data_IF_282713704919
#
_entry.id   IF_282713704919
#
_cell.length_a   1.000
_cell.length_b   1.000
_cell.length_c   1.000
_cell.angle_alpha   90.00
_cell.angle_beta   90.00
_cell.angle_gamma   90.00
#
_symmetry.space_group_name_H-M   'P 1'
#
loop_
_entity.id
_entity.type
_entity.pdbx_description
1 polymer ?
#
# COMPACT_ATOMS: atom_id res chain seq x y z
N UNK A 1 -27.39 -1.24 10.73
CA UNK A 1 -26.59 -1.75 9.51
C UNK A 1 -25.59 -2.49 10.53
N UNK A 2 -25.65 -3.65 9.56
CA UNK A 2 -24.66 -4.62 11.11
C UNK A 2 -22.88 -3.74 10.40
N UNK A 3 -22.37 -2.59 11.34
CA UNK A 3 -20.87 -2.68 11.10
C UNK A 3 -20.03 -3.98 11.71
N UNK A 4 -19.26 -4.43 10.09
CA UNK A 4 -18.77 -5.88 10.60
C UNK A 4 -17.21 -4.82 10.83
N UNK A 5 -16.50 -5.17 12.18
CA UNK A 5 -15.30 -4.86 12.05
C UNK A 5 -13.89 -6.04 11.37
N UNK A 6 -14.41 -5.87 10.12
CA UNK A 6 -13.47 -6.50 9.37
C UNK A 6 -11.83 -5.91 9.56
N UNK A 7 -11.28 -6.81 9.61
CA UNK A 7 -9.76 -5.69 10.39
C UNK A 7 -9.20 -5.07 9.42
N UNK A 8 -9.43 -4.04 9.07
CA UNK A 8 -9.61 -3.72 7.51
C UNK A 8 -7.66 -3.20 7.70
N UNK A 9 -6.78 -3.62 7.40
CA UNK A 9 -5.76 -3.38 7.11
C UNK A 9 -5.35 -2.26 6.18
N UNK A 10 -5.29 -1.17 6.97
CA UNK A 10 -5.64 0.79 6.64
C UNK A 10 -4.58 0.78 5.16
N UNK A 11 -5.11 1.15 3.59
CA UNK A 11 -4.22 1.28 2.86
C UNK A 11 -3.29 2.47 3.29
N UNK A 12 -1.91 2.07 2.92
CA UNK A 12 -0.80 3.09 3.19
C UNK A 12 -0.83 4.12 2.38
N UNK A 13 -2.25 4.33 1.77
CA UNK A 13 -2.15 5.30 0.43
C UNK A 13 -2.60 6.96 1.12
N UNK A 14 -1.47 7.94 0.73
CA UNK A 14 -1.78 9.28 1.65
C UNK A 14 -2.65 9.85 0.40
N UNK A 15 -3.06 9.26 -0.65
CA UNK A 15 -4.13 10.16 -1.89
C UNK A 15 -3.28 11.03 -2.88
N UNK A 16 -1.59 10.39 -2.74
CA UNK A 16 -0.65 10.29 -4.04
C UNK A 16 -0.39 9.91 -4.52
N UNK A 17 -0.90 9.73 -6.16
CA UNK A 17 -0.73 8.91 -6.72
C UNK A 17 0.40 9.04 -7.81
N UNK A 18 1.61 9.23 -7.98
CA UNK A 18 2.63 9.03 -8.54
C UNK A 18 3.75 8.06 -8.68
N UNK A 19 3.33 7.53 -9.82
CA UNK A 19 4.51 6.84 -10.13
C UNK A 19 5.48 6.95 -11.16
N UNK A 20 6.59 6.44 -9.98
CA UNK A 20 8.20 6.14 -10.80
C UNK A 20 8.00 5.33 -11.87
N UNK A 21 9.77 5.57 -12.10
CA UNK A 21 9.84 4.55 -13.44
C UNK A 21 10.33 3.42 -13.31
N UNK A 22 9.91 2.93 -11.76
CA UNK A 22 9.78 1.29 -11.27
C UNK A 22 8.34 0.91 -11.10
N UNK A 23 7.04 1.47 -11.95
CA UNK A 23 6.19 1.38 -11.37
C UNK A 23 5.19 2.04 -9.99
N UNK A 24 6.34 2.07 -9.08
CA UNK A 24 6.15 2.41 -7.72
C UNK A 24 5.22 3.81 -7.19
N UNK A 25 4.13 3.44 -6.55
CA UNK A 25 3.92 5.08 -6.41
C UNK A 25 5.30 6.17 -5.20
N UNK A 26 5.56 6.84 -5.90
CA UNK A 26 6.20 7.53 -4.60
C UNK A 26 5.47 7.65 -3.52
N UNK A 27 4.36 8.38 -2.99
CA UNK A 27 3.62 8.43 -1.92
C UNK A 27 3.74 7.14 -1.17
N UNK A 28 3.06 5.97 -1.22
CA UNK A 28 2.60 5.10 -0.75
C UNK A 28 3.64 3.63 -0.76
N UNK A 29 4.86 3.67 -1.74
CA UNK A 29 5.53 2.94 -1.98
C UNK A 29 4.96 1.37 -2.68
N UNK A 30 3.81 1.30 -2.98
CA UNK A 30 2.86 0.26 -3.68
C UNK A 30 3.17 0.29 -5.00
N UNK A 31 3.33 -0.91 -6.02
CA UNK A 31 3.23 -0.77 -7.55
C UNK A 31 1.51 -0.81 -7.66
N UNK A 32 1.52 -0.27 -9.00
CA UNK A 32 0.37 -0.08 -9.85
C UNK A 32 -0.65 -0.77 -9.64
N UNK A 33 0.22 -2.62 -9.83
CA UNK A 33 -0.98 -3.51 -9.53
C UNK A 33 -1.17 -3.72 -8.04
N UNK A 34 -0.50 -3.72 -6.86
CA UNK A 34 -0.63 -3.67 -6.10
C UNK A 34 -1.56 -2.85 -5.73
N UNK A 35 -1.75 -1.69 -5.84
CA UNK A 35 -3.15 -0.29 -6.07
C UNK A 35 -4.05 -1.45 -6.39
N UNK A 36 -4.50 -1.35 -7.94
CA UNK A 36 -5.35 -1.92 -8.31
C UNK A 36 -6.17 -3.30 -7.97
N UNK A 37 -5.21 -3.74 -7.60
CA UNK A 37 -6.03 -5.50 -7.06
C UNK A 37 -5.83 -5.54 -5.13
N UNK A 38 -6.02 -4.07 -4.64
CA UNK A 38 -6.00 -4.05 -3.35
C UNK A 38 -7.61 -4.19 -2.73
N UNK A 39 -7.88 -3.85 -3.43
CA UNK A 39 -9.84 -4.79 -2.79
C UNK A 39 -9.85 -5.96 -2.88
N UNK A 40 -9.08 -6.94 -3.99
CA UNK A 40 -9.02 -8.28 -4.12
C UNK A 40 -8.36 -8.90 -3.11
N UNK A 41 -7.34 -8.39 -2.51
CA UNK A 41 -6.53 -8.98 -1.48
C UNK A 41 -6.54 -9.20 -0.31
N UNK A 42 -6.69 -10.53 -0.04
CA UNK A 42 -7.09 -11.11 1.50
C UNK A 42 -6.25 -10.19 2.63
N UNK A 43 -6.61 -10.00 3.84
CA UNK A 43 -5.82 -9.17 5.07
C UNK A 43 -4.64 -9.65 4.91
N UNK A 44 -4.14 -10.62 4.81
CA UNK A 44 -2.30 -11.40 5.43
C UNK A 44 -1.82 -10.92 3.66
N UNK A 45 -2.63 -11.29 2.65
CA UNK A 45 -1.86 -9.98 1.49
C UNK A 45 -1.81 -8.46 1.73
N UNK A 46 -2.46 -7.70 1.95
CA UNK A 46 -2.67 -6.21 2.45
C UNK A 46 -1.87 -6.21 3.22
N UNK A 47 -1.84 -6.76 4.69
CA UNK A 47 -0.71 -6.51 5.45
C UNK A 47 1.04 -6.76 5.11
N UNK A 48 1.38 -8.05 4.06
CA UNK A 48 2.12 -7.89 3.70
C UNK A 48 2.99 -6.88 2.36
N UNK A 49 2.04 -6.22 1.91
CA UNK A 49 1.93 -5.49 0.72
C UNK A 49 2.61 -4.14 1.61
N UNK A 50 1.61 -3.77 2.83
CA UNK A 50 1.99 -2.44 3.59
C UNK A 50 3.61 -2.45 4.19
N UNK A 51 3.66 -4.06 4.57
CA UNK A 51 4.87 -3.69 5.33
C UNK A 51 6.18 -3.65 4.08
N UNK A 52 6.26 -4.53 2.84
CA UNK A 52 6.70 -3.90 1.26
C UNK A 52 6.77 -2.93 1.42
N UNK A 53 5.57 -2.11 1.01
CA UNK A 53 5.75 -0.50 1.10
C UNK A 53 6.35 0.21 1.81
N UNK A 54 6.20 -0.16 3.22
CA UNK A 54 7.19 0.56 4.55
C UNK A 54 8.87 0.71 4.22
N UNK A 55 9.01 -1.16 3.68
CA UNK A 55 10.28 -1.39 3.64
C UNK A 55 11.34 -0.60 2.26
N UNK A 56 10.04 -0.50 1.35
CA UNK A 56 10.45 0.37 0.24
C UNK A 56 10.99 2.20 0.43
N UNK A 57 9.91 2.39 0.82
CA UNK A 57 9.88 3.35 1.43
C UNK A 57 11.34 4.15 2.51
N UNK A 58 11.56 2.94 2.96
CA UNK A 58 12.90 2.79 3.64
C UNK A 58 14.24 3.28 2.95
N UNK A 59 14.29 1.78 2.07
CA UNK A 59 15.28 2.05 1.01
C UNK A 59 15.01 2.99 0.02
N UNK A 60 14.35 3.71 -0.03
CA UNK A 60 14.17 5.03 -1.17
C UNK A 60 14.46 5.98 -0.11
N UNK A 61 15.09 6.22 0.80
CA UNK A 61 15.20 7.44 1.69
C UNK A 61 13.93 8.32 2.02
N UNK A 62 13.26 8.09 1.87
CA UNK A 62 11.76 8.82 2.17
C UNK A 62 10.87 8.59 3.38
N UNK A 63 11.73 8.11 4.19
CA UNK A 63 11.70 7.82 5.43
C UNK A 63 11.99 8.71 6.59
N UNK A 64 11.58 10.19 6.52
CA UNK A 64 11.93 11.03 7.89
C UNK A 64 11.28 11.10 8.98
#
# INVERSE_FOLDING_TARGET
MPNNPQKNIASPCIGVCVLDNNDLCEGCFRSAEEIGCWSMYSNEKKQAVVKLSWQRAKEAGKLL
#
